data_IF_340782885707
#
_entry.id   IF_340782885707
#
_cell.length_a   1.000
_cell.length_b   1.000
_cell.length_c   1.000
_cell.angle_alpha   90.00
_cell.angle_beta   90.00
_cell.angle_gamma   90.00
#
_symmetry.space_group_name_H-M   'P 1'
#
loop_
_entity.id
_entity.type
_entity.pdbx_description
1 polymer ?
#
# COMPACT_ATOMS: atom_id res chain seq x y z
N UNK A 1 13.61 -5.74 28.81
CA UNK A 1 12.36 -4.94 28.51
C UNK A 1 11.67 -4.29 27.51
N UNK A 2 10.95 -5.08 26.75
CA UNK A 2 10.36 -4.62 25.32
C UNK A 2 9.80 -3.95 25.25
N UNK A 3 9.08 -2.70 25.82
CA UNK A 3 8.34 -1.85 26.25
C UNK A 3 7.41 -2.18 24.32
N UNK A 4 5.95 -3.04 24.74
CA UNK A 4 4.91 -2.44 23.45
C UNK A 4 3.96 -1.65 23.58
N UNK A 5 4.48 -0.34 23.74
CA UNK A 5 3.94 0.76 23.02
C UNK A 5 3.70 0.58 21.91
N UNK A 6 2.07 -0.01 21.79
CA UNK A 6 1.42 0.28 21.07
C UNK A 6 1.37 1.37 20.08
N UNK A 7 2.35 1.76 19.24
CA UNK A 7 2.46 2.73 18.64
C UNK A 7 1.22 3.33 18.09
N UNK A 8 0.93 5.01 18.05
CA UNK A 8 -0.43 5.06 18.22
C UNK A 8 -0.77 5.32 16.74
N UNK A 9 0.20 5.45 16.17
CA UNK A 9 0.05 5.33 14.47
C UNK A 9 -0.50 4.17 13.83
N UNK A 10 -0.46 2.84 14.29
CA UNK A 10 -0.97 1.53 13.79
C UNK A 10 -2.23 1.32 14.34
N UNK A 11 -2.92 2.14 15.30
CA UNK A 11 -4.63 2.84 15.49
C UNK A 11 -5.19 3.70 14.57
N UNK A 12 -4.46 4.41 13.88
CA UNK A 12 -4.80 5.27 13.03
C UNK A 12 -4.60 4.99 11.53
N UNK A 13 -3.36 3.74 11.36
CA UNK A 13 -4.15 2.74 10.40
C UNK A 13 -4.89 2.69 10.06
N UNK A 14 -5.94 1.74 10.15
CA UNK A 14 -7.06 1.94 9.55
C UNK A 14 -8.18 2.72 9.25
N UNK A 15 -8.39 3.92 9.62
CA UNK A 15 -9.11 4.36 9.54
C UNK A 15 -8.58 5.37 8.79
N UNK A 16 -7.09 5.64 8.71
CA UNK A 16 -6.70 6.40 7.79
C UNK A 16 -7.04 6.02 6.01
N UNK A 17 -6.75 4.28 6.06
CA UNK A 17 -7.00 2.84 4.84
C UNK A 17 -8.20 2.88 4.50
N UNK A 18 -9.43 3.24 5.42
CA UNK A 18 -10.53 3.83 5.30
C UNK A 18 -11.28 4.83 4.40
N UNK A 19 -10.39 5.74 4.79
CA UNK A 19 -10.64 7.24 4.43
C UNK A 19 -9.81 6.87 2.86
N UNK A 20 -8.55 6.48 2.42
CA UNK A 20 -8.67 6.31 1.03
C UNK A 20 -9.02 6.07 0.29
N UNK A 21 -9.64 4.66 0.95
CA UNK A 21 -10.98 4.06 0.15
C UNK A 21 -12.22 4.57 -0.59
N UNK A 22 -12.53 5.90 0.37
CA UNK A 22 -13.53 6.96 -0.09
C UNK A 22 -13.26 7.55 -1.00
N UNK A 23 -12.09 8.19 -1.29
CA UNK A 23 -11.30 9.32 -2.25
C UNK A 23 -10.12 8.46 -3.10
N UNK A 24 -10.05 7.47 -3.87
CA UNK A 24 -9.12 7.24 -4.40
C UNK A 24 -8.64 8.29 -5.36
N UNK A 25 -7.82 7.93 -6.23
CA UNK A 25 -7.38 9.07 -7.37
C UNK A 25 -8.02 7.77 -8.49
N UNK A 26 -7.79 8.83 -9.68
CA UNK A 26 -8.58 8.10 -10.87
C UNK A 26 -7.54 6.90 -11.43
N UNK A 27 -6.27 6.99 -11.55
CA UNK A 27 -5.58 6.12 -11.64
C UNK A 27 -5.52 4.65 -10.92
N UNK A 28 -5.88 5.09 -9.27
CA UNK A 28 -6.08 3.97 -8.25
C UNK A 28 -7.81 3.17 -8.46
N UNK A 29 -8.58 4.40 -8.99
CA UNK A 29 -10.06 3.96 -9.13
C UNK A 29 -9.85 3.21 -10.47
N UNK A 30 -9.21 3.61 -11.71
CA UNK A 30 -9.28 2.45 -12.94
C UNK A 30 -8.71 1.01 -12.64
N UNK A 31 -8.02 0.98 -11.93
CA UNK A 31 -7.28 -0.21 -11.72
C UNK A 31 -7.81 -0.72 -10.68
N UNK A 32 -8.85 -0.27 -9.76
CA UNK A 32 -9.29 -1.25 -8.59
C UNK A 32 -11.20 -1.99 -9.90
N UNK A 33 -11.17 -0.54 -11.10
CA UNK A 33 -12.02 -1.47 -11.76
C UNK A 33 -11.78 -2.51 -12.50
N UNK A 34 -10.43 -2.90 -12.75
CA UNK A 34 -9.98 -3.71 -13.66
C UNK A 34 -9.58 -5.14 -12.45
N UNK A 35 -9.27 -4.73 -11.29
CA UNK A 35 -8.96 -5.93 -10.00
C UNK A 35 -10.53 -6.30 -9.10
N UNK A 36 -10.95 -5.65 -9.49
CA UNK A 36 -11.93 -5.80 -8.22
C UNK A 36 -12.76 -7.30 -8.42
N UNK A 37 -13.63 -8.15 -7.10
CA UNK A 37 -14.47 -9.17 -7.50
C UNK A 37 -13.89 -10.06 -8.27
N UNK A 38 -12.64 -10.07 -8.16
CA UNK A 38 -11.47 -11.27 -8.21
C UNK A 38 -11.49 -11.36 -9.83
N UNK A 39 -11.24 -10.27 -10.93
CA UNK A 39 -11.81 -10.53 -12.30
C UNK A 39 -10.38 -11.18 -12.80
N UNK A 40 -9.29 -11.17 -12.28
CA UNK A 40 -8.13 -11.53 -12.72
C UNK A 40 -7.58 -13.52 -12.10
N UNK A 41 -8.71 -14.42 -11.72
CA UNK A 41 -8.96 -15.09 -10.69
C UNK A 41 -8.54 -15.42 -9.37
N UNK A 42 -7.32 -13.76 -9.08
CA UNK A 42 -7.18 -13.78 -7.17
C UNK A 42 -8.05 -12.31 -7.04
N UNK A 43 -7.81 -12.98 -5.83
CA UNK A 43 -8.70 -11.59 -5.31
C UNK A 43 -6.87 -10.45 -4.75
N UNK A 44 -7.70 -9.02 -5.18
CA UNK A 44 -7.02 -7.81 -4.54
C UNK A 44 -7.77 -7.23 -3.79
N UNK A 45 -7.04 -6.79 -2.46
CA UNK A 45 -6.99 -5.70 -2.14
C UNK A 45 -7.08 -4.34 -2.29
N UNK A 46 -7.42 -3.22 -1.87
CA UNK A 46 -6.97 -1.61 -2.00
C UNK A 46 -7.04 -0.95 -0.52
N UNK A 47 -6.04 -0.16 -0.24
CA UNK A 47 -5.67 0.71 0.75
C UNK A 47 -5.49 -0.13 1.84
N UNK A 48 -4.21 -1.09 1.56
CA UNK A 48 -4.22 -2.18 3.17
C UNK A 48 -3.39 -1.84 4.00
N UNK A 49 -3.52 -1.81 4.96
CA UNK A 49 -2.36 -1.99 5.94
C UNK A 49 -1.50 -3.08 5.92
N UNK A 50 -0.43 -3.27 6.39
CA UNK A 50 1.05 -3.95 6.01
C UNK A 50 2.30 -3.53 7.04
N UNK A 51 2.28 -4.01 8.00
CA UNK A 51 3.38 -3.27 8.78
C UNK A 51 3.34 -1.99 9.29
N UNK A 52 2.58 -1.54 9.15
CA UNK A 52 2.16 -0.05 9.84
C UNK A 52 2.57 1.05 8.31
N UNK A 53 2.61 0.61 7.38
CA UNK A 53 2.41 1.19 6.23
C UNK A 53 0.60 0.65 5.46
N UNK A 54 0.45 1.30 4.09
CA UNK A 54 -0.78 1.17 3.38
C UNK A 54 -0.16 1.27 2.17
N UNK A 55 -0.56 0.05 1.68
CA UNK A 55 0.03 -0.04 0.08
C UNK A 55 -1.67 0.07 -0.62
N UNK A 56 -1.45 0.37 -1.85
CA UNK A 56 -2.65 0.64 -2.77
C UNK A 56 -3.03 -0.10 -3.29
N UNK A 57 -2.40 -1.39 -3.45
CA UNK A 57 -3.24 -2.82 -3.71
C UNK A 57 -2.36 -3.94 -3.50
N UNK A 58 -2.82 -4.89 -2.91
CA UNK A 58 -2.70 -5.69 -2.27
C UNK A 58 -3.23 -7.43 -2.81
N UNK A 59 -2.61 -8.51 -3.33
CA UNK A 59 -2.71 -9.50 -3.18
C UNK A 59 -2.19 -11.08 -2.55
N UNK A 60 -2.78 -11.38 -1.85
CA UNK A 60 -2.15 -12.11 -0.29
C UNK A 60 -1.93 -13.30 -1.15
N UNK A 61 -2.66 -14.40 -2.11
CA UNK A 61 -2.22 -15.20 -2.75
C UNK A 61 -0.99 -14.91 -3.68
N UNK A 62 -0.70 -14.41 -4.18
CA UNK A 62 0.71 -13.60 -4.96
C UNK A 62 1.97 -13.34 -4.26
N UNK A 63 1.79 -12.90 -3.01
CA UNK A 63 2.51 -11.71 -2.17
C UNK A 63 2.92 -10.74 -2.96
N UNK A 64 2.09 -10.20 -3.37
CA UNK A 64 2.16 -9.00 -4.50
C UNK A 64 1.46 -7.70 -4.11
N UNK A 65 2.28 -6.57 -3.96
CA UNK A 65 2.05 -5.08 -3.70
C UNK A 65 1.94 -4.47 -5.06
N UNK A 66 1.31 -3.81 -5.08
CA UNK A 66 1.45 -2.68 -6.30
C UNK A 66 0.43 -1.45 -5.65
N UNK A 67 1.82 -0.23 -6.45
CA UNK A 67 1.77 0.74 -6.06
C UNK A 67 1.40 2.00 -7.10
N UNK A 68 0.84 2.67 -7.04
CA UNK A 68 0.56 3.80 -8.23
C UNK A 68 1.10 5.51 -7.51
N UNK A 69 2.72 5.32 -7.98
CA UNK A 69 2.50 6.83 -8.01
C UNK A 69 1.97 7.79 -8.45
N UNK A 70 1.45 8.35 -7.73
CA UNK A 70 0.97 10.29 -8.20
C UNK A 70 2.19 11.16 -8.37
N UNK A 71 1.95 12.26 -8.94
CA UNK A 71 3.15 13.33 -9.30
C UNK A 71 3.80 14.19 -8.09
N UNK A 72 3.34 13.40 -7.41
CA UNK A 72 4.10 14.46 -5.75
C UNK A 72 5.12 13.02 -5.31
N UNK A 73 6.51 12.94 -5.71
CA UNK A 73 7.41 12.46 -5.44
C UNK A 73 8.55 13.52 -5.70
N UNK A 74 8.67 14.70 -4.62
CA UNK A 74 9.88 15.57 -4.33
C UNK A 74 9.98 16.23 -3.05
N UNK A 75 10.59 14.97 -2.54
CA UNK A 75 11.06 15.48 -1.01
C UNK A 75 12.10 14.65 -0.71
N UNK A 76 13.56 15.17 -0.09
CA UNK A 76 14.39 14.17 0.03
C UNK A 76 13.99 13.12 1.10
N UNK A 77 13.09 13.84 2.39
CA UNK A 77 12.63 12.95 3.47
C UNK A 77 11.72 11.78 3.16
N UNK A 78 11.15 11.61 1.79
CA UNK A 78 10.64 10.64 1.14
C UNK A 78 11.38 9.06 0.74
N UNK A 79 12.50 9.38 0.00
CA UNK A 79 13.50 8.77 -0.29
C UNK A 79 13.95 7.64 0.85
N UNK A 80 14.63 8.32 2.06
CA UNK A 80 15.03 7.37 3.73
C UNK A 80 13.89 6.18 3.54
N UNK A 81 12.49 7.06 3.61
CA UNK A 81 11.01 6.66 4.05
C UNK A 81 10.75 5.27 3.68
N UNK A 82 11.20 5.49 2.05
CA UNK A 82 10.86 4.62 0.94
C UNK A 82 11.64 3.25 0.98
N UNK A 83 12.85 3.34 1.63
CA UNK A 83 13.67 2.47 1.76
C UNK A 83 13.44 1.76 3.03
N UNK A 84 13.11 1.91 3.77
CA UNK A 84 13.47 1.17 4.82
C UNK A 84 11.62 0.76 4.68
N UNK A 85 10.77 1.32 4.01
CA UNK A 85 9.61 0.84 3.74
C UNK A 85 9.47 -0.48 2.74
N UNK A 86 10.11 -0.23 1.92
CA UNK A 86 11.14 -1.33 0.69
C UNK A 86 11.33 -2.84 1.27
N UNK A 87 12.33 -2.65 2.09
CA UNK A 87 12.70 -2.95 2.80
C UNK A 87 12.04 -4.07 3.73
N UNK A 88 11.11 -3.73 4.56
CA UNK A 88 10.57 -4.02 5.42
C UNK A 88 9.15 -4.99 4.73
N UNK A 89 8.88 -4.92 3.53
CA UNK A 89 7.85 -5.26 3.14
C UNK A 89 8.56 -6.18 2.03
N UNK A 90 9.53 -6.14 1.22
CA UNK A 90 10.43 -7.39 0.91
C UNK A 90 10.59 -8.07 1.87
N UNK A 91 11.52 -7.89 3.15
CA UNK A 91 11.54 -9.12 4.38
C UNK A 91 10.46 -9.87 4.49
N UNK A 92 9.20 -9.37 4.59
CA UNK A 92 7.94 -10.40 4.67
C UNK A 92 7.54 -11.12 3.66
N UNK A 93 8.48 -11.00 2.58
CA UNK A 93 8.42 -11.61 1.13
C UNK A 93 7.10 -10.95 -0.09
N UNK A 94 6.92 -10.16 0.28
CA UNK A 94 5.95 -9.06 -0.96
C UNK A 94 6.86 -8.86 -2.01
N UNK A 95 6.49 -8.70 -2.86
CA UNK A 95 6.90 -8.38 -4.53
C UNK A 95 6.23 -7.36 -4.80
N UNK A 96 6.97 -6.22 -4.66
CA UNK A 96 6.42 -4.65 -5.09
C UNK A 96 6.42 -4.39 -7.08
N UNK A 97 5.00 -4.12 -7.42
CA UNK A 97 5.35 -3.44 -8.48
C UNK A 97 4.44 -1.72 -8.64
N UNK A 98 4.98 -0.80 -8.83
CA UNK A 98 5.09 0.29 -9.02
C UNK A 98 4.60 0.75 -10.83
N UNK A 99 3.46 1.30 -10.60
CA UNK A 99 3.14 2.47 -12.12
C UNK A 99 3.19 3.67 -11.52
N UNK A 100 4.15 4.68 -12.23
CA UNK A 100 4.01 6.01 -12.70
C UNK A 100 2.84 6.59 -13.45
N UNK A 101 1.56 7.42 -13.17
CA UNK A 101 0.77 7.80 -13.77
C UNK A 101 1.46 8.72 -15.21
N UNK A 102 1.22 8.29 -16.45
CA UNK A 102 1.57 9.07 -17.73
C UNK A 102 0.60 9.13 -18.45
#
# INVERSE_FOLDING_TARGET
MFTTEVNPWRKHLKDFARQNRNQPTEAENVLWQALRNSKLGVRFRRQHAIDGYIVDFFCTRAFLIIELDGEIHLASDQAEYDTGRTFTLTELGYRELRFTNQ
#
